data_IF_507283246579
#
_entry.id   IF_507283246579
#
_cell.length_a   1.000
_cell.length_b   1.000
_cell.length_c   1.000
_cell.angle_alpha   90.00
_cell.angle_beta   90.00
_cell.angle_gamma   90.00
#
_symmetry.space_group_name_H-M   'P 1'
#
loop_
_entity.id
_entity.type
_entity.pdbx_description
1 polymer ?
#
# COMPACT_ATOMS: atom_id res chain seq x y z
N UNK A 1 11.05 70.68 7.40
CA UNK A 1 10.31 71.91 7.91
C UNK A 1 9.14 72.09 7.50
N UNK A 2 7.66 71.99 8.50
CA UNK A 2 7.00 73.32 8.68
C UNK A 2 6.24 73.51 7.34
N UNK A 3 4.75 73.18 7.29
CA UNK A 3 3.72 73.76 8.15
C UNK A 3 2.59 73.26 8.12
N UNK A 4 1.42 73.04 8.85
CA UNK A 4 -0.30 73.03 8.82
C UNK A 4 -1.06 74.32 8.13
N UNK A 5 -2.22 74.23 7.78
CA UNK A 5 -2.94 74.53 7.84
C UNK A 5 -4.26 74.85 7.05
N UNK A 6 -5.11 73.80 7.21
CA UNK A 6 -7.03 73.83 7.18
C UNK A 6 -6.93 75.03 6.33
N UNK A 7 -7.93 75.01 5.48
CA UNK A 7 -9.07 75.33 5.79
C UNK A 7 -10.35 74.42 5.28
N UNK A 8 -11.57 74.58 5.64
CA UNK A 8 -12.81 73.94 5.81
C UNK A 8 -14.17 74.51 5.01
N UNK A 9 -14.45 73.37 3.29
CA UNK A 9 -16.14 74.10 2.95
C UNK A 9 -16.75 72.99 3.52
N UNK A 10 -17.92 73.74 3.69
CA UNK A 10 -19.02 72.36 4.14
C UNK A 10 -19.82 72.67 2.78
N UNK A 11 -20.18 71.27 2.53
CA UNK A 11 -21.01 70.53 1.13
C UNK A 11 -22.52 69.75 1.63
N UNK A 12 -23.70 70.33 1.91
CA UNK A 12 -24.85 69.17 2.51
C UNK A 12 -25.15 68.28 1.68
N UNK A 13 -24.98 67.14 2.50
CA UNK A 13 -25.25 66.16 2.23
C UNK A 13 -26.73 66.13 2.28
N UNK A 14 -27.00 65.93 0.44
CA UNK A 14 -28.28 65.23 0.56
C UNK A 14 -28.98 63.86 0.69
N UNK A 15 -29.41 63.25 1.85
CA UNK A 15 -29.28 61.61 1.75
C UNK A 15 -31.20 61.64 0.94
N UNK A 16 -30.50 61.29 -0.44
CA UNK A 16 -31.89 60.30 -0.76
C UNK A 16 -32.26 59.01 -0.15
N UNK A 17 -32.57 59.22 0.84
CA UNK A 17 -33.36 58.02 1.58
C UNK A 17 -33.98 57.06 0.45
N UNK A 18 -33.85 56.24 -0.27
CA UNK A 18 -34.01 55.04 -0.70
C UNK A 18 -34.85 53.79 0.36
N UNK A 19 -35.92 53.58 1.04
CA UNK A 19 -36.82 53.04 2.08
C UNK A 19 -37.09 51.58 0.84
N UNK A 20 -36.28 50.99 1.09
CA UNK A 20 -36.20 49.53 0.86
C UNK A 20 -37.18 48.78 1.77
N UNK A 21 -38.91 48.61 1.13
CA UNK A 21 -39.81 48.23 1.72
C UNK A 21 -39.54 46.84 1.83
N UNK A 22 -38.07 46.53 2.66
CA UNK A 22 -38.10 44.68 2.77
C UNK A 22 -39.77 44.28 3.98
N UNK A 23 -40.51 44.15 3.26
CA UNK A 23 -41.66 43.07 3.96
C UNK A 23 -40.82 41.88 4.17
N UNK A 24 -40.07 41.48 5.06
CA UNK A 24 -39.76 40.65 5.92
C UNK A 24 -41.34 39.92 6.19
N UNK A 25 -41.59 38.89 5.25
CA UNK A 25 -43.20 37.73 5.58
C UNK A 25 -42.19 36.98 6.24
N UNK A 26 -42.98 37.32 7.75
CA UNK A 26 -42.14 36.23 8.46
C UNK A 26 -43.70 34.77 8.19
N UNK A 27 -43.12 33.90 7.24
CA UNK A 27 -43.98 33.12 7.61
C UNK A 27 -43.80 32.38 8.89
N UNK A 28 -45.25 32.59 9.11
CA UNK A 28 -45.29 31.88 10.88
C UNK A 28 -45.04 30.56 10.76
N UNK A 29 -43.75 29.91 11.80
CA UNK A 29 -42.91 28.59 11.69
C UNK A 29 -44.26 27.86 12.19
N UNK A 30 -44.42 26.83 11.57
CA UNK A 30 -45.55 25.90 11.91
C UNK A 30 -45.67 25.05 12.95
N UNK A 31 -43.91 25.09 13.99
CA UNK A 31 -43.58 24.55 14.73
C UNK A 31 -44.70 25.69 16.25
N UNK A 32 -44.59 24.51 17.49
CA UNK A 32 -45.29 25.12 18.29
C UNK A 32 -44.30 24.40 19.74
N UNK A 33 -43.30 23.84 19.45
CA UNK A 33 -42.29 23.15 20.11
C UNK A 33 -40.95 23.08 19.95
N UNK A 34 -40.08 22.27 20.96
CA UNK A 34 -38.75 21.87 19.84
C UNK A 34 -38.77 21.01 19.45
N UNK A 35 -38.02 20.65 17.92
CA UNK A 35 -37.82 19.13 17.03
C UNK A 35 -38.10 18.04 17.55
N UNK A 36 -38.66 17.24 16.87
CA UNK A 36 -38.53 16.23 16.69
C UNK A 36 -37.49 15.47 17.47
N UNK A 37 -37.29 14.43 17.55
CA UNK A 37 -36.35 13.33 17.62
C UNK A 37 -35.50 13.22 16.23
N UNK A 38 -34.38 13.86 16.52
CA UNK A 38 -33.20 13.81 14.69
C UNK A 38 -32.57 11.77 14.80
N UNK A 39 -33.00 11.29 14.03
CA UNK A 39 -32.37 9.97 13.63
C UNK A 39 -31.10 10.19 12.62
N UNK A 40 -29.97 10.18 13.11
CA UNK A 40 -28.49 9.73 11.56
C UNK A 40 -28.86 8.22 11.17
N UNK A 41 -28.20 7.95 10.23
CA UNK A 41 -27.76 6.94 9.22
C UNK A 41 -26.65 7.34 8.46
N UNK A 42 -26.31 5.94 7.58
CA UNK A 42 -25.24 6.14 6.78
C UNK A 42 -25.72 5.28 5.85
N UNK A 43 -25.00 5.01 4.49
CA UNK A 43 -25.09 3.99 3.44
C UNK A 43 -23.93 3.23 2.93
N UNK A 44 -22.79 3.71 3.62
CA UNK A 44 -21.37 3.22 3.44
C UNK A 44 -21.37 1.43 3.85
N UNK A 45 -21.96 0.79 3.65
CA UNK A 45 -22.11 -0.39 3.44
C UNK A 45 -20.91 -1.52 3.03
N UNK A 46 -20.55 -0.88 1.72
CA UNK A 46 -19.63 -1.35 0.58
C UNK A 46 -18.16 -0.19 1.40
N UNK A 47 -17.90 0.45 2.62
CA UNK A 47 -16.62 1.16 2.77
C UNK A 47 -15.64 1.90 1.58
N UNK A 48 -16.50 2.62 0.79
CA UNK A 48 -15.52 2.95 -0.46
C UNK A 48 -15.29 4.92 0.02
N UNK A 49 -15.88 4.90 0.36
CA UNK A 49 -15.94 5.88 0.86
C UNK A 49 -16.70 7.37 0.49
N UNK A 50 -17.77 6.68 -0.38
CA UNK A 50 -19.12 7.30 -0.77
C UNK A 50 -20.21 7.08 -0.66
N UNK A 51 -20.45 8.14 0.22
CA UNK A 51 -21.73 7.58 0.59
C UNK A 51 -22.51 9.17 1.23
N UNK A 52 -23.86 8.60 1.58
CA UNK A 52 -24.85 9.41 2.31
C UNK A 52 -24.98 9.61 3.56
N UNK A 53 -24.93 10.93 4.77
CA UNK A 53 -25.19 10.92 6.24
C UNK A 53 -26.74 11.39 5.46
N UNK A 54 -28.16 10.68 6.14
CA UNK A 54 -29.11 10.96 6.03
C UNK A 54 -30.03 11.43 7.57
N UNK A 55 -30.19 12.51 7.74
CA UNK A 55 -30.85 12.87 9.22
C UNK A 55 -32.22 12.88 8.96
N UNK A 56 -33.51 12.30 9.82
CA UNK A 56 -34.80 12.09 9.36
C UNK A 56 -35.50 11.79 10.97
N UNK A 57 -36.57 13.22 10.75
CA UNK A 57 -37.45 13.08 11.67
C UNK A 57 -38.88 13.02 11.15
N UNK A 58 -39.12 11.70 12.36
CA UNK A 58 -39.98 10.99 11.36
C UNK A 58 -41.76 11.77 11.95
N UNK A 59 -41.81 12.02 13.34
CA UNK A 59 -42.70 12.62 13.67
C UNK A 59 -42.57 14.06 15.09
N UNK A 60 -43.17 14.92 14.98
CA UNK A 60 -43.46 16.18 16.08
C UNK A 60 -43.12 17.54 15.18
N UNK A 61 -42.34 18.48 15.59
CA UNK A 61 -42.21 19.78 15.27
C UNK A 61 -40.87 19.68 14.16
N UNK A 62 -40.76 20.09 13.24
CA UNK A 62 -39.44 20.54 12.30
C UNK A 62 -39.11 21.83 12.76
N UNK A 63 -37.71 21.24 12.52
CA UNK A 63 -36.00 22.06 12.74
C UNK A 63 -36.42 23.47 11.60
N UNK A 64 -35.97 24.57 11.88
CA UNK A 64 -35.47 25.72 10.86
C UNK A 64 -34.38 25.26 10.26
N UNK A 65 -33.65 24.66 10.96
CA UNK A 65 -31.80 24.35 10.60
C UNK A 65 -31.61 23.18 10.86
N UNK A 66 -29.90 22.43 10.18
CA UNK A 66 -29.88 21.23 10.52
C UNK A 66 -28.20 21.72 10.57
N UNK A 67 -27.63 21.33 11.75
CA UNK A 67 -25.82 21.18 11.46
C UNK A 67 -25.47 19.97 11.51
N UNK A 68 -24.21 19.44 10.68
CA UNK A 68 -24.14 18.13 10.65
C UNK A 68 -22.65 17.83 11.00
N UNK A 69 -22.12 17.67 12.01
CA UNK A 69 -21.04 17.11 12.91
C UNK A 69 -19.73 15.85 12.57
N UNK A 70 -18.84 16.27 12.14
CA UNK A 70 -17.97 15.11 11.62
C UNK A 70 -17.05 15.36 13.05
N UNK A 71 -16.37 14.17 13.59
CA UNK A 71 -15.63 14.11 14.41
C UNK A 71 -15.60 15.01 15.10
N UNK A 72 -16.87 15.67 16.22
CA UNK A 72 -17.17 17.00 16.82
C UNK A 72 -16.77 18.16 16.24
N UNK A 73 -16.71 18.23 15.14
CA UNK A 73 -16.33 19.75 14.70
C UNK A 73 -17.98 20.07 13.43
N UNK A 74 -18.14 21.09 13.28
CA UNK A 74 -19.51 21.10 12.25
C UNK A 74 -18.82 21.40 11.00
N UNK A 75 -19.28 21.31 10.19
CA UNK A 75 -19.04 20.92 8.89
C UNK A 75 -19.99 21.49 7.59
N UNK A 76 -21.05 21.17 8.42
CA UNK A 76 -22.48 21.55 6.99
C UNK A 76 -23.65 22.13 8.11
N UNK A 77 -24.06 23.67 8.16
CA UNK A 77 -25.07 23.89 8.37
C UNK A 77 -25.94 25.04 7.89
N UNK A 78 -27.69 24.28 7.88
CA UNK A 78 -28.40 24.56 6.80
C UNK A 78 -29.63 24.84 6.91
N UNK A 79 -30.72 25.65 6.48
CA UNK A 79 -31.63 26.30 6.75
C UNK A 79 -32.86 25.62 6.01
N UNK A 80 -33.98 25.46 6.95
CA UNK A 80 -35.11 24.37 6.66
C UNK A 80 -36.17 24.67 6.18
N UNK A 81 -37.07 24.47 5.90
CA UNK A 81 -38.55 24.59 5.77
C UNK A 81 -39.14 24.19 7.13
N UNK A 82 -40.00 24.76 7.49
CA UNK A 82 -40.66 24.28 8.51
C UNK A 82 -42.03 23.78 7.86
N UNK A 83 -42.48 22.78 7.81
CA UNK A 83 -43.75 21.79 7.69
C UNK A 83 -44.36 21.24 8.55
N UNK A 84 -44.20 21.50 10.07
CA UNK A 84 -44.84 20.59 11.09
C UNK A 84 -46.08 20.28 11.15
N UNK A 85 -46.43 19.15 11.45
CA UNK A 85 -45.91 17.87 11.70
C UNK A 85 -45.30 16.79 10.64
N UNK A 86 -44.96 17.27 9.98
CA UNK A 86 -44.62 16.11 8.74
C UNK A 86 -43.68 16.08 9.03
N UNK A 87 -43.37 14.62 8.70
CA UNK A 87 -41.77 13.99 9.00
C UNK A 87 -40.74 15.10 8.15
N UNK A 88 -39.53 15.43 8.35
CA UNK A 88 -38.36 16.08 7.65
C UNK A 88 -37.12 15.29 7.47
N UNK A 89 -36.85 15.57 6.45
CA UNK A 89 -35.48 14.76 6.19
C UNK A 89 -34.48 15.70 5.33
N UNK A 90 -33.44 15.51 5.83
CA UNK A 90 -32.39 16.32 5.02
C UNK A 90 -30.73 14.86 5.24
N UNK A 91 -29.86 15.31 4.05
CA UNK A 91 -28.48 14.58 3.53
C UNK A 91 -27.41 15.49 3.41
N UNK A 92 -26.95 14.43 3.10
CA UNK A 92 -25.58 15.40 3.24
C UNK A 92 -24.44 14.11 2.35
N UNK A 93 -24.15 14.16 0.82
CA UNK A 93 -23.19 13.35 0.13
C UNK A 93 -21.69 13.39 0.45
N UNK A 94 -21.47 12.39 0.54
CA UNK A 94 -19.90 12.25 0.67
C UNK A 94 -19.36 11.61 -0.82
N UNK A 95 -18.13 12.39 -1.19
CA UNK A 95 -17.60 11.62 -2.21
C UNK A 95 -16.11 11.69 -2.30
N UNK A 96 -15.57 10.52 -2.66
CA UNK A 96 -14.14 9.82 -2.07
C UNK A 96 -13.62 10.66 -0.82
N UNK A 97 -14.37 9.86 0.06
CA UNK A 97 -13.82 10.39 1.43
C UNK A 97 -12.46 9.53 1.32
N UNK A 98 -11.18 10.25 2.57
CA UNK A 98 -9.85 9.33 2.77
C UNK A 98 -10.51 8.42 3.65
N UNK A 99 -9.42 6.94 3.40
CA UNK A 99 -9.88 6.17 4.27
C UNK A 99 -9.68 6.30 5.93
N UNK A 100 -10.62 5.77 6.50
CA UNK A 100 -10.46 6.14 8.30
C UNK A 100 -11.52 6.16 8.89
N UNK A 101 -11.79 6.45 10.10
CA UNK A 101 -12.70 6.31 10.54
C UNK A 101 -13.77 7.58 10.98
N UNK A 102 -14.91 7.88 10.70
CA UNK A 102 -15.42 9.27 10.90
C UNK A 102 -16.65 8.99 12.33
N UNK A 103 -16.91 9.89 12.76
CA UNK A 103 -18.14 9.65 13.93
C UNK A 103 -18.93 11.45 13.30
N UNK A 104 -20.12 10.81 13.20
CA UNK A 104 -20.90 12.00 12.48
C UNK A 104 -22.37 12.04 13.97
N UNK A 105 -22.72 13.24 13.98
CA UNK A 105 -23.68 13.54 14.91
C UNK A 105 -24.70 14.58 13.96
N UNK A 106 -26.17 15.08 14.59
CA UNK A 106 -26.63 16.37 14.10
C UNK A 106 -27.25 17.01 14.93
N UNK A 107 -27.67 18.10 14.69
CA UNK A 107 -28.26 19.09 15.51
C UNK A 107 -29.23 19.55 14.81
N UNK A 108 -30.75 19.81 14.98
CA UNK A 108 -31.92 19.96 14.44
C UNK A 108 -32.93 20.82 15.21
N UNK A 109 -32.66 22.26 14.57
CA UNK A 109 -32.93 23.23 15.52
C UNK A 109 -34.28 24.36 15.11
N UNK A 110 -34.93 24.75 15.90
CA UNK A 110 -35.86 26.06 15.57
C UNK A 110 -35.92 26.74 16.71
N UNK A 111 -36.90 27.78 16.76
CA UNK A 111 -36.88 28.76 17.66
C UNK A 111 -37.12 28.23 19.14
N UNK A 112 -37.58 26.96 19.07
CA UNK A 112 -38.37 26.89 20.67
C UNK A 112 -37.09 25.79 21.12
N UNK A 113 -36.42 24.68 20.35
CA UNK A 113 -34.67 24.72 20.33
C UNK A 113 -34.47 23.65 20.25
N UNK A 114 -33.45 22.45 20.45
CA UNK A 114 -32.49 22.11 19.77
C UNK A 114 -32.45 20.52 19.72
N UNK A 115 -32.82 19.60 18.83
CA UNK A 115 -32.92 17.84 19.14
C UNK A 115 -31.89 17.64 18.37
N UNK A 116 -30.82 16.94 19.44
CA UNK A 116 -29.57 16.27 18.56
C UNK A 116 -29.74 14.61 18.70
N UNK A 117 -29.06 14.23 17.64
CA UNK A 117 -28.77 13.28 16.98
C UNK A 117 -28.04 12.27 18.60
N UNK A 118 -27.89 10.95 18.11
CA UNK A 118 -27.37 9.85 18.31
C UNK A 118 -25.95 10.52 17.35
N UNK A 119 -24.52 9.10 17.97
CA UNK A 119 -23.50 9.17 17.17
C UNK A 119 -23.71 8.04 16.17
N UNK A 120 -23.61 8.18 15.30
CA UNK A 120 -22.90 7.15 14.38
C UNK A 120 -22.11 7.18 13.87
N UNK A 121 -20.94 5.71 13.86
CA UNK A 121 -19.35 5.62 13.41
C UNK A 121 -19.67 5.56 11.84
N UNK A 122 -19.03 5.58 10.89
CA UNK A 122 -18.73 5.20 9.52
C UNK A 122 -17.27 4.98 9.57
N UNK A 123 -16.70 3.61 8.68
CA UNK A 123 -15.55 3.26 8.65
C UNK A 123 -15.29 2.95 6.98
N UNK A 124 -14.31 4.20 6.75
CA UNK A 124 -14.12 3.64 4.91
C UNK A 124 -12.88 3.00 4.83
N UNK A 125 -13.23 1.88 3.85
CA UNK A 125 -12.17 0.98 4.41
C UNK A 125 -10.94 0.77 3.01
N UNK A 126 -11.69 1.73 1.93
CA UNK A 126 -10.38 1.98 0.79
C UNK A 126 -10.31 3.47 0.13
N UNK A 127 -9.36 3.82 0.05
CA UNK A 127 -9.00 5.43 -0.51
C UNK A 127 -9.80 5.47 -1.64
N UNK A 128 -10.53 6.22 -2.09
CA UNK A 128 -10.59 6.58 -3.49
C UNK A 128 -9.56 5.90 -4.47
N UNK A 129 -9.59 5.65 -5.58
CA UNK A 129 -8.81 5.37 -6.62
C UNK A 129 -8.18 6.44 -6.88
N UNK A 130 -6.87 6.60 -6.33
CA UNK A 130 -5.34 7.38 -6.87
C UNK A 130 -5.65 7.44 -8.92
N UNK A 131 -5.63 8.76 -9.20
CA UNK A 131 -5.08 8.79 -11.25
C UNK A 131 -3.27 8.63 -10.88
N UNK A 132 -2.73 8.60 -9.72
CA UNK A 132 -1.46 8.30 -10.08
C UNK A 132 -0.60 8.50 -8.42
N UNK A 133 0.43 7.54 -8.04
CA UNK A 133 0.63 6.64 -7.05
C UNK A 133 1.46 7.54 -6.57
N UNK A 134 2.15 8.97 -7.17
CA UNK A 134 3.08 10.04 -6.56
C UNK A 134 4.41 9.67 -6.90
N UNK A 135 5.09 10.36 -6.39
CA UNK A 135 6.71 10.20 -7.35
C UNK A 135 7.44 9.33 -6.19
N UNK A 136 8.52 8.61 -6.84
CA UNK A 136 9.12 7.65 -5.72
C UNK A 136 10.22 8.35 -4.98
N UNK A 137 9.69 7.40 -3.35
CA UNK A 137 10.69 7.60 -2.52
C UNK A 137 12.01 7.38 -2.48
N UNK A 138 13.11 8.31 -1.37
CA UNK A 138 14.21 7.66 -1.18
C UNK A 138 14.97 6.46 -0.75
N UNK A 139 15.27 5.92 -1.10
CA UNK A 139 15.83 4.71 -0.49
C UNK A 139 16.98 4.78 0.60
N UNK A 140 17.10 3.83 1.72
CA UNK A 140 18.27 3.62 2.38
C UNK A 140 18.87 2.83 1.42
N UNK A 141 20.35 2.79 2.53
CA UNK A 141 21.55 2.09 2.32
C UNK A 141 21.30 0.58 2.78
N UNK A 142 19.90 0.42 3.58
CA UNK A 142 19.81 -0.77 4.17
C UNK A 142 18.02 -1.05 3.94
N UNK A 143 17.53 -1.98 3.85
CA UNK A 143 16.27 -1.57 3.63
C UNK A 143 15.41 -3.07 4.11
N UNK A 144 14.17 -2.64 5.06
CA UNK A 144 13.69 -3.70 4.89
C UNK A 144 12.24 -3.30 4.11
N UNK A 145 11.97 -4.62 3.25
CA UNK A 145 10.79 -4.45 2.26
C UNK A 145 10.02 -5.65 1.87
N UNK A 146 9.20 -6.44 2.83
CA UNK A 146 8.23 -7.71 3.01
C UNK A 146 7.95 -7.80 1.81
N UNK A 147 7.86 -8.95 1.24
CA UNK A 147 6.74 -8.87 -0.11
C UNK A 147 5.33 -8.86 0.55
N UNK A 148 4.38 -8.71 -0.34
CA UNK A 148 2.62 -8.57 -0.31
C UNK A 148 2.38 -9.05 -1.75
N UNK A 149 1.99 -10.19 -1.32
CA UNK A 149 0.80 -10.60 -2.83
C UNK A 149 -0.24 -9.73 -2.78
N UNK A 150 -0.36 -9.12 -3.54
CA UNK A 150 -1.10 -8.12 -3.79
C UNK A 150 -2.51 -8.27 -4.12
N UNK A 151 -2.40 -9.62 -4.60
CA UNK A 151 -3.64 -10.37 -5.32
C UNK A 151 -4.51 -11.34 -3.97
N UNK A 152 -3.67 -11.36 -3.34
CA UNK A 152 -4.75 -12.33 -2.33
C UNK A 152 -5.88 -11.55 -1.56
N UNK A 153 -6.85 -11.80 -1.36
CA UNK A 153 -8.17 -11.66 -0.78
C UNK A 153 -7.95 -12.22 0.59
N UNK A 154 -8.40 -11.34 2.14
CA UNK A 154 -8.99 -9.82 1.88
C UNK A 154 -7.18 -9.23 1.56
N UNK A 155 -7.13 -7.79 0.63
CA UNK A 155 -6.13 -7.30 0.32
C UNK A 155 -5.10 -6.84 1.17
N UNK A 156 -4.20 -7.05 1.23
CA UNK A 156 -3.29 -6.77 2.98
C UNK A 156 -3.42 -4.50 2.38
N UNK A 157 -3.16 -3.86 3.26
CA UNK A 157 -2.96 -2.63 3.61
C UNK A 157 -1.77 -2.38 4.16
N UNK A 158 -0.82 -1.55 3.24
CA UNK A 158 0.28 -1.08 3.38
C UNK A 158 -0.10 0.23 4.42
N UNK A 159 -1.65 0.61 4.68
CA UNK A 159 -1.80 1.96 5.13
C UNK A 159 -2.22 1.08 6.31
N UNK A 160 -2.92 0.38 6.66
CA UNK A 160 -3.19 -0.63 8.30
C UNK A 160 -1.95 -0.92 8.85
N UNK A 161 -0.98 -1.76 8.18
CA UNK A 161 0.61 -1.67 8.69
C UNK A 161 0.99 -0.81 9.06
N UNK A 162 1.14 0.46 8.26
CA UNK A 162 1.91 1.41 8.73
C UNK A 162 1.25 1.74 9.79
N UNK A 163 0.28 2.43 10.35
CA UNK A 163 -0.41 2.85 11.35
C UNK A 163 -0.58 2.04 12.40
N UNK A 164 0.00 0.73 12.16
CA UNK A 164 0.22 -0.12 13.73
C UNK A 164 1.91 -0.50 14.08
N UNK A 165 2.87 -0.08 12.68
CA UNK A 165 4.26 -0.66 12.82
C UNK A 165 4.78 0.07 12.52
N UNK A 166 4.38 1.79 11.88
CA UNK A 166 5.68 2.53 11.08
C UNK A 166 6.45 2.02 10.06
N UNK A 167 5.96 0.11 9.29
CA UNK A 167 6.57 0.05 8.26
C UNK A 167 5.91 0.88 6.49
N UNK A 168 7.46 1.22 6.23
CA UNK A 168 7.32 2.26 4.71
C UNK A 168 7.90 1.61 3.42
N UNK A 169 8.53 0.64 3.41
CA UNK A 169 8.91 0.03 2.35
C UNK A 169 8.18 -1.65 2.30
N UNK A 170 7.83 -2.10 0.77
CA UNK A 170 7.16 -3.03 0.77
C UNK A 170 7.54 -3.44 -1.09
N UNK A 171 7.87 -5.01 -1.25
CA UNK A 171 8.47 -5.56 -2.25
C UNK A 171 6.75 -6.03 -3.04
N UNK A 172 6.16 -5.36 -3.82
CA UNK A 172 4.50 -5.85 -4.18
C UNK A 172 5.04 -7.01 -5.29
N UNK A 173 3.83 -7.88 -5.21
CA UNK A 173 4.22 -9.49 -5.86
C UNK A 173 2.83 -9.65 -6.21
N UNK A 174 3.00 -10.20 -7.49
CA UNK A 174 3.66 -10.09 -8.96
C UNK A 174 3.44 -9.53 -10.00
N UNK A 175 3.79 -9.06 -10.98
CA UNK A 175 3.32 -8.87 -11.91
C UNK A 175 3.73 -10.02 -13.21
N UNK A 176 2.84 -10.94 -13.38
CA UNK A 176 3.53 -11.83 -14.51
C UNK A 176 2.48 -11.26 -15.88
N UNK A 177 2.81 -12.13 -17.04
CA UNK A 177 2.08 -11.96 -18.57
C UNK A 177 0.58 -12.45 -18.32
N UNK A 178 -0.12 -11.68 -18.83
CA UNK A 178 -1.68 -11.67 -19.36
C UNK A 178 -1.53 -12.96 -20.40
N UNK A 179 -3.21 -13.38 -20.76
CA UNK A 179 -3.37 -14.29 -21.59
C UNK A 179 -2.47 -13.64 -22.94
N UNK A 180 -2.26 -12.32 -23.57
CA UNK A 180 -1.57 -11.40 -24.55
C UNK A 180 -0.50 -11.41 -24.46
N UNK A 181 0.45 -11.81 -23.43
CA UNK A 181 1.84 -11.24 -22.89
C UNK A 181 1.95 -9.98 -22.38
N UNK A 182 1.13 -9.49 -21.79
CA UNK A 182 1.34 -8.31 -21.63
C UNK A 182 1.47 -7.95 -20.36
N UNK A 183 1.75 -7.42 -19.23
CA UNK A 183 2.16 -6.99 -17.91
C UNK A 183 0.70 -6.44 -17.28
N UNK A 184 0.26 -7.70 -16.53
CA UNK A 184 -1.09 -7.95 -15.30
C UNK A 184 -0.27 -8.03 -14.02
N UNK A 185 -0.99 -7.58 -12.89
CA UNK A 185 -0.70 -7.83 -11.29
C UNK A 185 -1.34 -9.66 -11.47
N UNK A 186 -0.88 -10.77 -11.28
CA UNK A 186 -0.80 -11.95 -11.11
C UNK A 186 -1.27 -12.29 -12.39
N UNK A 187 -1.57 -11.59 -13.58
CA UNK A 187 -1.53 -11.77 -15.18
C UNK A 187 -3.01 -11.94 -15.21
N UNK A 188 -3.37 -11.29 -14.45
CA UNK A 188 -5.14 -11.09 -14.44
C UNK A 188 -5.31 -9.44 -14.21
N UNK A 189 -5.02 -8.66 -13.14
CA UNK A 189 -5.19 -7.51 -13.20
C UNK A 189 -4.26 -6.38 -14.40
N UNK A 190 -4.99 -5.80 -15.55
CA UNK A 190 -3.92 -5.12 -16.30
C UNK A 190 -3.56 -4.51 -15.91
N UNK A 191 -2.75 -3.10 -16.60
CA UNK A 191 -1.94 -2.30 -16.32
C UNK A 191 -2.97 -1.18 -16.61
N UNK A 192 -3.57 -1.22 -17.18
CA UNK A 192 -4.61 -0.11 -17.55
C UNK A 192 -5.40 0.33 -16.43
N UNK A 193 -5.61 -0.40 -15.34
CA UNK A 193 -6.02 -0.37 -14.17
C UNK A 193 -5.51 0.25 -13.14
N UNK A 194 -5.41 1.00 -12.46
CA UNK A 194 -4.47 2.39 -10.95
C UNK A 194 -4.20 1.00 -9.81
N UNK A 195 -4.31 -0.21 -9.78
CA UNK A 195 -4.61 -0.97 -8.97
C UNK A 195 -3.60 -0.35 -7.80
N UNK A 196 -3.61 -0.96 -6.70
CA UNK A 196 -3.11 -0.51 -5.51
C UNK A 196 -2.31 1.04 -5.34
N UNK A 197 -2.70 1.66 -6.93
CA UNK A 197 -2.21 3.27 -6.56
C UNK A 197 -2.40 4.26 -5.22
N UNK A 198 -3.56 4.13 -4.91
CA UNK A 198 -3.93 4.67 -3.46
C UNK A 198 -2.80 4.02 -2.10
N UNK A 199 -2.15 3.45 -1.94
CA UNK A 199 -2.11 2.67 -0.75
C UNK A 199 -0.50 2.86 -1.27
N UNK A 200 -0.12 2.73 -2.70
CA UNK A 200 1.45 3.14 -2.76
C UNK A 200 1.71 5.25 -2.58
N UNK A 201 0.15 5.21 -2.88
CA UNK A 201 0.39 7.40 -2.89
C UNK A 201 0.42 7.37 -1.63
N UNK A 202 -0.41 6.96 -1.01
CA UNK A 202 -0.31 7.16 0.87
C UNK A 202 1.02 6.68 1.80
N UNK A 203 1.30 5.58 1.49
CA UNK A 203 2.72 4.89 1.99
C UNK A 203 3.95 6.39 1.39
N UNK A 204 4.23 6.71 -0.05
CA UNK A 204 5.07 7.79 -0.56
C UNK A 204 4.36 8.73 0.45
N UNK A 205 3.38 9.25 0.67
CA UNK A 205 3.61 10.30 1.56
C UNK A 205 3.83 10.70 2.83
N UNK A 206 4.14 9.31 3.33
CA UNK A 206 4.72 9.10 4.70
C UNK A 206 6.36 8.95 4.15
N UNK A 207 7.02 8.93 2.98
CA UNK A 207 8.60 8.84 3.23
C UNK A 207 8.87 7.43 2.77
N UNK A 208 7.88 6.70 2.35
CA UNK A 208 8.19 5.23 2.11
C UNK A 208 8.42 5.30 0.34
N UNK A 209 8.65 3.80 -0.01
CA UNK A 209 8.50 3.33 -1.54
C UNK A 209 8.02 2.08 -1.68
N UNK A 210 8.00 1.55 -2.80
CA UNK A 210 7.55 0.13 -3.07
C UNK A 210 8.83 0.06 -4.26
N UNK A 211 9.16 -1.44 -3.86
CA UNK A 211 9.39 -2.76 -5.07
C UNK A 211 8.51 -3.24 -5.92
N UNK A 212 8.67 -2.89 -7.28
CA UNK A 212 7.38 -3.82 -7.96
C UNK A 212 8.44 -5.27 -8.33
N UNK A 213 7.82 -6.98 -7.90
CA UNK A 213 8.26 -7.56 -8.53
C UNK A 213 7.71 -8.56 -9.50
N UNK A 214 8.48 -9.09 -10.73
CA UNK A 214 8.13 -9.81 -11.72
C UNK A 214 8.34 -11.14 -11.50
N UNK A 215 7.73 -11.84 -11.91
CA UNK A 215 7.61 -13.35 -11.95
C UNK A 215 6.97 -13.85 -11.21
N UNK A 216 7.61 -14.74 -10.02
CA UNK A 216 7.42 -15.30 -8.95
C UNK A 216 6.46 -16.99 -9.17
N UNK A 217 6.39 -17.50 -8.04
CA UNK A 217 6.16 -19.16 -8.39
C UNK A 217 5.26 -19.63 -9.21
N UNK A 218 4.01 -18.53 -9.52
CA UNK A 218 2.97 -18.95 -9.73
C UNK A 218 2.55 -18.10 -11.40
N UNK A 219 2.32 -18.30 -12.61
CA UNK A 219 1.42 -17.34 -13.70
C UNK A 219 3.00 -17.47 -14.65
N UNK A 220 2.15 -16.79 -15.56
CA UNK A 220 3.46 -16.86 -16.70
C UNK A 220 4.46 -15.52 -17.00
N UNK A 221 6.06 -15.95 -16.36
CA UNK A 221 6.89 -14.99 -16.20
C UNK A 221 7.19 -14.01 -18.01
N UNK A 222 7.35 -12.94 -17.77
CA UNK A 222 6.74 -12.16 -19.00
C UNK A 222 8.37 -12.41 -19.91
N UNK A 223 9.45 -13.13 -19.47
CA UNK A 223 10.42 -13.10 -20.49
C UNK A 223 10.30 -14.36 -21.14
N UNK A 224 9.28 -15.35 -20.19
CA UNK A 224 9.03 -16.81 -20.52
C UNK A 224 7.77 -16.80 -21.59
N UNK A 225 6.83 -15.38 -21.55
CA UNK A 225 5.52 -16.04 -22.51
C UNK A 225 5.85 -15.44 -23.97
N UNK A 226 5.38 -16.37 -25.07
CA UNK A 226 5.31 -17.01 -26.24
C UNK A 226 5.34 -15.45 -27.16
N UNK A 227 4.69 -13.90 -26.82
CA UNK A 227 4.39 -12.97 -27.07
C UNK A 227 5.40 -12.42 -27.00
N UNK A 228 6.30 -12.30 -26.21
CA UNK A 228 7.53 -11.60 -25.51
C UNK A 228 8.75 -12.00 -25.83
N UNK A 229 8.85 -13.10 -27.26
CA UNK A 229 10.16 -13.31 -27.36
C UNK A 229 11.28 -12.68 -28.32
N UNK A 230 11.29 -11.11 -28.37
CA UNK A 230 11.47 -10.03 -29.20
C UNK A 230 12.50 -9.51 -27.97
N UNK A 231 13.48 -8.44 -27.56
CA UNK A 231 13.83 -8.37 -26.27
C UNK A 231 13.17 -6.66 -26.59
N UNK A 232 13.25 -5.74 -27.47
CA UNK A 232 12.29 -4.54 -27.19
C UNK A 232 11.45 -4.50 -26.96
N UNK A 233 10.12 -5.67 -27.02
CA UNK A 233 9.05 -5.50 -27.06
C UNK A 233 8.87 -6.03 -25.43
N UNK A 234 10.00 -7.27 -24.76
CA UNK A 234 10.13 -7.09 -23.57
C UNK A 234 10.64 -6.13 -22.43
N UNK A 235 11.30 -5.15 -23.27
CA UNK A 235 12.01 -4.01 -22.31
C UNK A 235 10.60 -3.13 -22.16
N UNK A 236 9.88 -2.59 -23.59
CA UNK A 236 9.02 -1.79 -23.26
C UNK A 236 7.89 -2.44 -22.65
N UNK A 237 7.48 -3.61 -22.29
CA UNK A 237 6.48 -4.07 -21.11
C UNK A 237 7.14 -3.86 -19.74
N UNK A 238 8.33 -4.11 -19.18
CA UNK A 238 8.78 -3.84 -18.18
C UNK A 238 9.06 -2.23 -17.87
N UNK A 239 9.28 -1.42 -18.96
CA UNK A 239 9.05 0.16 -18.95
C UNK A 239 8.01 0.33 -18.42
N UNK A 240 7.00 0.07 -19.35
CA UNK A 240 5.63 0.11 -18.72
C UNK A 240 5.13 0.33 -17.52
N UNK A 241 5.45 -0.89 -17.26
CA UNK A 241 5.07 -0.63 -15.58
C UNK A 241 5.88 -0.07 -14.63
N UNK A 242 7.02 0.09 -14.96
CA UNK A 242 8.30 1.72 -14.22
C UNK A 242 7.60 2.73 -14.69
N UNK A 243 6.73 2.96 -15.67
CA UNK A 243 6.15 4.10 -15.98
C UNK A 243 5.09 4.41 -15.03
N UNK A 244 4.20 3.44 -15.11
CA UNK A 244 2.53 3.33 -14.69
C UNK A 244 2.80 3.65 -12.89
N UNK A 245 3.97 2.94 -12.26
CA UNK A 245 3.82 3.11 -10.74
C UNK A 245 4.88 3.90 -10.25
N UNK A 246 5.67 4.72 -11.25
CA UNK A 246 7.18 5.80 -10.75
C UNK A 246 7.45 4.94 -10.34
N UNK A 247 8.56 3.72 -10.40
CA UNK A 247 9.31 3.22 -9.31
C UNK A 247 10.83 2.96 -9.87
N UNK A 248 11.39 3.06 -8.56
CA UNK A 248 12.99 3.40 -8.95
C UNK A 248 13.49 1.80 -8.74
N UNK A 249 12.51 1.17 -8.37
CA UNK A 249 13.97 -0.31 -7.64
C UNK A 249 12.57 -1.31 -8.74
N UNK A 250 13.52 -2.19 -9.15
CA UNK A 250 12.57 -3.48 -9.80
C UNK A 250 13.24 -4.19 -9.12
N UNK A 251 12.11 -5.36 -9.15
CA UNK A 251 12.68 -6.90 -8.58
C UNK A 251 12.12 -7.86 -9.76
N UNK A 252 13.42 -9.11 -10.20
CA UNK A 252 13.03 -10.51 -10.88
C UNK A 252 13.45 -11.74 -9.94
N UNK A 253 12.06 -11.94 -9.75
CA UNK A 253 11.98 -13.18 -9.13
C UNK A 253 11.37 -14.43 -10.05
N UNK A 254 12.65 -14.89 -10.13
CA UNK A 254 12.56 -16.33 -11.05
C UNK A 254 12.77 -17.66 -10.35
N UNK A 255 11.62 -18.59 -10.85
CA UNK A 255 11.78 -19.67 -9.85
C UNK A 255 11.34 -20.95 -10.47
N UNK A 256 10.71 -22.05 -10.14
CA UNK A 256 11.09 -23.06 -10.25
C UNK A 256 11.92 -23.49 -11.47
N UNK A 257 10.94 -23.57 -13.02
CA UNK A 257 11.94 -24.41 -14.34
C UNK A 257 12.20 -23.07 -14.65
N UNK A 258 11.90 -21.88 -14.49
CA UNK A 258 12.38 -20.85 -15.66
C UNK A 258 13.24 -20.37 -15.31
N UNK A 259 14.37 -20.53 -14.07
CA UNK A 259 15.87 -20.62 -13.10
C UNK A 259 16.36 -21.17 -14.45
N UNK A 260 16.11 -22.30 -15.11
CA UNK A 260 16.97 -23.14 -16.12
C UNK A 260 16.80 -22.89 -17.48
N UNK A 261 15.79 -21.59 -17.69
CA UNK A 261 15.61 -21.42 -19.09
C UNK A 261 16.23 -20.24 -19.40
N UNK A 262 17.58 -20.84 -20.31
CA UNK A 262 18.57 -20.05 -20.75
C UNK A 262 17.93 -18.67 -21.64
N UNK A 263 17.03 -19.48 -22.60
CA UNK A 263 16.22 -18.55 -23.41
C UNK A 263 15.62 -17.11 -22.48
N UNK A 264 14.98 -17.26 -22.17
CA UNK A 264 14.02 -16.80 -21.09
C UNK A 264 15.28 -15.47 -20.46
N UNK A 265 16.11 -16.22 -20.00
CA UNK A 265 17.23 -15.55 -19.39
C UNK A 265 18.31 -14.77 -20.08
N UNK A 266 18.40 -14.84 -20.96
CA UNK A 266 19.21 -14.08 -21.94
C UNK A 266 18.27 -13.05 -22.37
N UNK A 267 17.36 -13.64 -22.63
CA UNK A 267 16.60 -12.24 -22.99
C UNK A 267 15.95 -11.20 -21.83
N UNK A 268 15.82 -12.03 -21.07
CA UNK A 268 15.48 -10.71 -19.67
C UNK A 268 16.33 -10.13 -19.64
N UNK A 269 18.20 -10.57 -19.23
CA UNK A 269 19.07 -9.57 -19.24
C UNK A 269 19.49 -8.57 -20.40
N UNK A 270 19.19 -9.20 -21.79
CA UNK A 270 19.47 -8.09 -22.24
C UNK A 270 18.04 -6.76 -22.73
N UNK A 271 17.09 -7.20 -22.16
CA UNK A 271 15.67 -6.31 -21.79
C UNK A 271 15.84 -5.33 -20.74
N UNK A 272 16.57 -5.84 -19.73
CA UNK A 272 17.41 -5.32 -18.52
C UNK A 272 18.15 -4.59 -18.41
N UNK A 273 19.32 -4.94 -19.80
CA UNK A 273 20.29 -3.72 -19.88
C UNK A 273 19.73 -2.32 -20.91
N UNK A 274 18.76 -2.51 -21.38
CA UNK A 274 18.06 -1.60 -22.14
C UNK A 274 17.30 -0.42 -21.52
N UNK A 275 16.41 -1.36 -20.76
CA UNK A 275 15.85 -0.53 -19.12
C UNK A 275 17.18 0.28 -18.55
N UNK A 276 18.03 -0.15 -18.14
CA UNK A 276 18.93 0.69 -17.32
C UNK A 276 19.79 1.84 -17.93
N UNK A 277 19.68 1.84 -19.33
CA UNK A 277 20.15 3.06 -20.56
C UNK A 277 18.77 3.65 -20.44
N UNK A 278 17.69 3.65 -20.43
CA UNK A 278 16.45 4.49 -20.41
C UNK A 278 16.32 5.11 -18.78
N UNK A 279 16.42 4.36 -17.80
CA UNK A 279 16.49 4.47 -16.47
C UNK A 279 18.18 4.12 -15.91
N UNK A 280 18.63 5.43 -15.98
CA UNK A 280 20.15 5.10 -15.46
C UNK A 280 20.11 5.02 -13.92
N UNK A 281 19.40 5.26 -13.45
CA UNK A 281 19.03 5.01 -11.67
C UNK A 281 18.35 3.74 -11.04
N UNK A 282 17.95 3.39 -11.46
CA UNK A 282 16.80 2.09 -12.01
C UNK A 282 17.68 1.03 -10.80
N UNK A 283 17.07 1.03 -9.92
CA UNK A 283 17.61 -0.80 -9.06
C UNK A 283 16.93 -1.41 -9.81
N UNK A 284 18.28 -2.32 -9.86
CA UNK A 284 17.66 -3.75 -10.16
C UNK A 284 18.33 -4.77 -9.34
N UNK A 285 17.21 -5.41 -8.61
CA UNK A 285 17.44 -6.73 -7.56
C UNK A 285 17.23 -8.29 -8.64
N UNK A 286 17.63 -9.13 -8.68
CA UNK A 286 17.19 -10.69 -8.98
C UNK A 286 16.42 -11.46 -7.16
N UNK A 287 15.53 -11.94 -7.31
CA UNK A 287 15.47 -13.16 -6.36
C UNK A 287 15.22 -13.99 -6.51
N UNK A 288 16.27 -15.30 -6.10
CA UNK A 288 16.46 -16.40 -6.99
C UNK A 288 16.43 -17.20 -5.54
N UNK A 289 15.90 -18.74 -5.92
CA UNK A 289 16.21 -19.74 -5.25
C UNK A 289 17.68 -20.53 -4.62
N UNK A 290 17.44 -20.86 -3.23
CA UNK A 290 19.17 -20.39 -2.63
C UNK A 290 19.13 -21.71 -2.05
N UNK A 291 20.52 -22.27 -2.22
CA UNK A 291 20.86 -23.35 -0.97
C UNK A 291 21.35 -22.77 -0.06
N UNK A 292 21.87 -23.56 0.95
CA UNK A 292 22.68 -22.91 2.25
C UNK A 292 24.11 -22.90 1.64
N UNK A 293 24.39 -24.02 0.33
CA UNK A 293 25.27 -24.04 -0.07
C UNK A 293 25.63 -22.68 -1.21
N UNK A 294 24.84 -21.59 -1.16
CA UNK A 294 24.51 -20.71 -1.93
C UNK A 294 23.74 -21.14 -3.31
N UNK A 295 23.66 -20.23 -4.47
CA UNK A 295 22.79 -20.62 -5.63
C UNK A 295 23.54 -21.61 -6.07
N UNK A 296 22.55 -22.39 -6.93
CA UNK A 296 22.75 -23.61 -8.02
C UNK A 296 23.22 -22.81 -9.21
N UNK A 297 24.01 -24.42 -9.85
CA UNK A 297 24.73 -23.62 -11.05
C UNK A 297 23.62 -23.17 -12.24
N UNK A 298 22.41 -23.42 -12.17
CA UNK A 298 21.24 -22.66 -12.95
C UNK A 298 20.73 -21.01 -12.19
N UNK A 299 20.92 -20.95 -11.02
CA UNK A 299 20.95 -19.47 -10.16
C UNK A 299 22.02 -18.79 -10.70
N UNK A 300 23.31 -19.21 -10.58
CA UNK A 300 24.51 -18.87 -11.17
C UNK A 300 24.40 -18.19 -12.40
N UNK A 301 24.13 -19.41 -13.00
CA UNK A 301 23.94 -18.97 -14.81
C UNK A 301 23.28 -17.57 -15.09
N UNK A 302 21.83 -17.28 -14.31
CA UNK A 302 21.27 -15.98 -14.56
C UNK A 302 22.36 -14.77 -14.19
N UNK A 303 22.55 -14.94 -13.38
CA UNK A 303 23.75 -14.07 -12.98
C UNK A 303 25.01 -13.71 -13.81
N UNK A 304 26.15 -14.35 -14.01
CA UNK A 304 26.73 -14.41 -15.53
C UNK A 304 26.11 -14.22 -16.29
N UNK A 305 24.81 -14.26 -17.17
CA UNK A 305 24.44 -14.02 -18.26
C UNK A 305 24.07 -12.23 -17.85
N UNK A 306 23.71 -12.14 -16.80
CA UNK A 306 23.22 -10.66 -16.33
C UNK A 306 24.75 -9.84 -16.35
N UNK A 307 25.82 -10.47 -16.20
CA UNK A 307 27.33 -9.69 -16.61
C UNK A 307 27.80 -9.87 -18.06
N UNK A 308 27.57 -10.95 -18.34
CA UNK A 308 27.99 -10.72 -19.78
C UNK A 308 27.08 -10.02 -20.66
N UNK A 309 25.77 -9.62 -20.10
CA UNK A 309 24.79 -8.83 -21.19
C UNK A 309 24.99 -7.44 -20.71
N UNK A 310 26.25 -7.04 -19.49
CA UNK A 310 26.43 -6.01 -19.22
C UNK A 310 25.50 -4.95 -18.04
N UNK A 311 24.37 -5.87 -17.45
CA UNK A 311 23.53 -5.48 -16.43
C UNK A 311 24.31 -5.19 -15.48
N UNK A 312 23.95 -4.15 -14.70
CA UNK A 312 24.61 -3.49 -13.51
C UNK A 312 23.63 -4.52 -12.55
N UNK A 313 23.77 -5.38 -11.85
CA UNK A 313 23.23 -6.20 -10.65
C UNK A 313 23.20 -5.27 -9.31
N UNK A 314 22.81 -4.47 -8.95
CA UNK A 314 22.11 -3.83 -7.62
C UNK A 314 21.97 -4.53 -6.88
N UNK A 315 21.20 -5.85 -6.37
CA UNK A 315 20.54 -6.47 -5.29
C UNK A 315 20.52 -8.03 -5.96
N UNK A 316 21.58 -8.85 -5.07
CA UNK A 316 20.89 -10.54 -5.53
C UNK A 316 20.23 -10.49 -4.13
N UNK A 317 18.94 -10.90 -4.23
CA UNK A 317 18.09 -11.61 -3.39
C UNK A 317 17.78 -13.07 -3.19
N UNK A 318 18.07 -13.78 -2.04
CA UNK A 318 18.34 -15.02 -1.60
C UNK A 318 16.27 -15.32 -0.87
N UNK A 319 15.94 -16.21 -1.62
CA UNK A 319 15.09 -16.83 -1.17
C UNK A 319 15.17 -18.24 -0.28
N UNK A 320 15.47 -17.72 1.30
CA UNK A 320 16.13 -18.55 2.04
C UNK A 320 14.81 -19.07 2.68
N UNK A 321 14.19 -19.95 2.37
CA UNK A 321 13.41 -20.70 2.53
C UNK A 321 13.21 -22.01 1.45
N UNK A 322 12.62 -23.26 2.00
CA UNK A 322 12.36 -24.72 1.22
C UNK A 322 13.35 -25.15 0.75
N UNK A 323 14.46 -25.28 1.21
CA UNK A 323 15.77 -26.17 1.40
C UNK A 323 15.65 -27.46 0.92
N UNK A 324 14.68 -28.33 1.86
CA UNK A 324 14.61 -29.68 1.76
C UNK A 324 15.40 -30.71 2.61
N UNK A 325 15.15 -31.51 3.51
CA UNK A 325 15.93 -32.11 4.29
C UNK A 325 17.23 -32.33 3.81
N UNK A 326 17.10 -32.40 2.74
CA UNK A 326 18.39 -33.03 1.96
C UNK A 326 19.92 -32.13 1.81
N UNK A 327 19.30 -31.30 2.11
CA UNK A 327 20.18 -29.43 1.69
C UNK A 327 20.50 -29.33 3.11
N UNK A 328 19.63 -28.71 4.06
CA UNK A 328 19.22 -28.66 5.31
C UNK A 328 18.62 -29.55 6.26
N UNK A 329 19.79 -30.32 6.85
CA UNK A 329 19.01 -31.57 7.66
C UNK A 329 18.64 -30.84 9.01
N UNK A 330 17.92 -31.73 9.60
CA UNK A 330 17.06 -31.12 10.71
C UNK A 330 17.07 -29.79 10.90
N UNK A 331 16.10 -28.88 10.39
CA UNK A 331 15.91 -27.71 10.17
C UNK A 331 15.18 -27.00 11.26
N UNK A 332 14.25 -27.81 12.22
CA UNK A 332 13.74 -26.92 12.84
C UNK A 332 14.99 -26.29 14.24
N UNK A 333 14.27 -25.36 14.25
CA UNK A 333 15.54 -24.05 14.83
C UNK A 333 16.53 -23.36 14.60
N UNK A 334 16.63 -24.39 13.55
CA UNK A 334 18.02 -23.52 12.78
C UNK A 334 18.35 -22.89 11.47
N UNK A 335 16.43 -22.27 11.10
CA UNK A 335 16.19 -22.12 9.37
C UNK A 335 17.03 -20.19 9.21
N UNK A 336 17.17 -19.39 10.71
CA UNK A 336 18.06 -18.23 10.36
C UNK A 336 20.14 -18.41 10.25
N UNK A 337 19.69 -20.25 10.69
CA UNK A 337 21.48 -20.07 10.51
C UNK A 337 21.54 -20.56 9.20
N UNK A 338 20.74 -21.46 8.62
CA UNK A 338 20.50 -21.77 7.43
C UNK A 338 20.55 -20.34 6.18
N UNK A 339 19.63 -19.42 6.21
CA UNK A 339 19.39 -18.19 5.84
C UNK A 339 20.65 -16.98 6.02
N UNK A 340 21.40 -17.07 6.80
CA UNK A 340 22.73 -16.96 6.69
C UNK A 340 24.10 -17.42 6.54
N UNK A 341 23.43 -19.07 6.23
CA UNK A 341 25.06 -19.74 5.28
C UNK A 341 24.62 -19.15 4.25
N UNK A 342 23.44 -19.35 3.44
CA UNK A 342 22.95 -19.41 2.47
C UNK A 342 23.22 -17.95 1.58
N UNK A 343 23.05 -16.71 2.21
CA UNK A 343 23.80 -15.44 2.14
C UNK A 343 25.06 -14.97 2.29
N UNK A 344 25.76 -15.96 2.95
CA UNK A 344 27.33 -15.88 2.98
C UNK A 344 27.25 -16.33 1.63
N UNK A 345 27.17 -17.85 1.27
CA UNK A 345 27.58 -18.48 0.34
C UNK A 345 27.11 -18.02 -0.98
N UNK A 346 26.28 -17.49 -1.17
CA UNK A 346 25.88 -16.25 -2.09
C UNK A 346 27.19 -15.31 -2.47
N UNK A 347 27.51 -14.42 -1.36
CA UNK A 347 28.62 -13.45 -1.39
C UNK A 347 29.91 -13.97 -2.08
N UNK A 348 29.97 -15.07 -1.85
CA UNK A 348 31.04 -15.71 -1.71
C UNK A 348 31.13 -16.44 -3.91
N UNK A 349 30.22 -16.70 -4.23
CA UNK A 349 29.71 -16.69 -5.25
C UNK A 349 29.83 -15.65 -6.40
N UNK A 350 29.24 -14.77 -5.83
CA UNK A 350 28.98 -13.17 -6.10
C UNK A 350 30.27 -12.58 -6.72
N UNK A 351 31.33 -12.65 -5.83
CA UNK A 351 32.39 -12.57 -5.89
C UNK A 351 33.22 -13.25 -6.98
N UNK A 352 33.12 -14.43 -6.95
CA UNK A 352 34.00 -15.52 -8.06
C UNK A 352 33.55 -15.66 -9.44
N UNK A 353 32.06 -15.03 -9.17
CA UNK A 353 31.92 -14.52 -10.94
C UNK A 353 32.23 -13.18 -11.13
N UNK A 354 32.91 -12.26 -10.50
CA UNK A 354 33.47 -11.25 -10.53
C UNK A 354 31.89 -9.93 -10.50
N UNK A 355 31.08 -10.61 -9.73
CA UNK A 355 30.10 -9.24 -9.74
C UNK A 355 30.38 -8.75 -7.66
N UNK A 356 29.65 -7.59 -7.67
CA UNK A 356 29.58 -7.11 -6.34
C UNK A 356 28.49 -6.66 -6.16
N UNK A 357 26.95 -7.50 -6.23
CA UNK A 357 25.81 -7.10 -5.64
C UNK A 357 25.98 -6.88 -4.04
N UNK A 358 24.73 -5.69 -3.76
CA UNK A 358 24.45 -6.01 -2.43
C UNK A 358 23.30 -7.57 -2.44
N UNK A 359 23.82 -7.77 -0.69
CA UNK A 359 22.92 -9.33 -0.80
C UNK A 359 21.34 -9.02 -0.65
N UNK A 360 20.25 -9.28 -0.32
CA UNK A 360 18.95 -9.63 0.00
C UNK A 360 18.80 -10.75 0.86
N UNK A 361 18.20 -11.13 2.06
CA UNK A 361 17.84 -12.08 2.31
C UNK A 361 16.58 -12.45 2.57
N UNK A 362 15.34 -13.16 2.13
CA UNK A 362 13.91 -13.40 1.87
C UNK A 362 13.82 -14.44 2.72
N UNK A 363 13.08 -15.04 4.00
CA UNK A 363 12.78 -15.74 4.26
C UNK A 363 11.47 -16.23 4.32
N UNK A 364 10.94 -17.51 3.88
CA UNK A 364 9.52 -17.53 4.19
C UNK A 364 9.42 -17.54 6.17
N UNK A 365 8.51 -16.96 6.52
CA UNK A 365 8.31 -16.66 8.01
C UNK A 365 7.19 -17.78 8.38
N UNK A 366 7.71 -18.40 9.53
CA UNK A 366 6.83 -19.54 10.20
C UNK A 366 7.10 -20.92 9.55
N UNK A 367 5.70 -21.34 9.18
CA UNK A 367 5.73 -22.74 8.79
C UNK A 367 6.21 -22.26 7.30
N UNK A 368 6.90 -22.99 6.33
CA UNK A 368 7.43 -23.16 5.17
C UNK A 368 6.83 -24.14 4.46
N UNK A 369 6.65 -24.37 2.97
CA UNK A 369 6.34 -25.37 2.30
C UNK A 369 6.79 -26.83 2.61
N UNK A 370 7.74 -26.58 2.71
CA UNK A 370 8.63 -27.53 3.44
C UNK A 370 7.83 -27.80 5.04
N UNK A 371 7.28 -29.36 5.21
CA UNK A 371 6.38 -29.14 6.38
C UNK A 371 7.92 -29.38 7.74
N UNK A 372 8.89 -29.84 7.40
CA UNK A 372 9.96 -29.64 8.99
C UNK A 372 10.81 -28.36 8.88
N UNK A 373 10.75 -27.38 7.80
CA UNK A 373 11.03 -25.91 7.97
C UNK A 373 9.81 -25.12 8.61
N UNK A 374 10.71 -24.37 9.99
CA UNK A 374 9.61 -23.26 10.53
C UNK A 374 11.07 -21.98 11.06
N UNK A 375 10.69 -20.94 10.23
CA UNK A 375 11.11 -19.76 10.62
C UNK A 375 10.62 -19.41 11.41
N UNK A 376 11.43 -18.74 13.04
CA UNK A 376 10.83 -18.59 14.00
C UNK A 376 11.19 -17.17 14.44
N UNK A 377 10.53 -16.44 15.13
CA UNK A 377 10.83 -15.10 15.48
C UNK A 377 11.88 -14.73 15.96
N UNK A 378 12.78 -16.17 16.98
CA UNK A 378 14.07 -15.88 16.93
C UNK A 378 14.85 -16.23 15.99
N UNK A 379 14.66 -17.13 15.15
CA UNK A 379 15.41 -16.83 13.66
C UNK A 379 15.63 -15.48 12.76
N UNK A 380 14.53 -15.02 13.19
CA UNK A 380 14.30 -13.41 12.30
C UNK A 380 15.23 -12.30 13.34
N UNK A 381 15.26 -12.58 14.85
CA UNK A 381 16.28 -11.74 15.34
C UNK A 381 18.01 -11.97 15.11
N UNK A 382 17.74 -13.66 14.95
CA UNK A 382 19.44 -14.14 14.84
C UNK A 382 19.65 -13.54 13.07
N UNK A 383 18.55 -13.28 12.34
CA UNK A 383 19.09 -13.21 10.80
C UNK A 383 19.34 -11.81 11.00
N UNK A 384 18.33 -10.53 11.17
CA UNK A 384 18.92 -9.30 11.63
C UNK A 384 20.18 -8.48 12.38
N UNK A 385 20.26 -9.52 13.84
CA UNK A 385 21.63 -9.03 14.13
C UNK A 385 23.14 -9.47 13.01
N UNK A 386 22.84 -10.34 12.26
CA UNK A 386 24.08 -10.69 11.65
C UNK A 386 23.88 -9.71 10.41
N UNK A 387 23.02 -9.66 9.92
CA UNK A 387 22.46 -8.47 8.87
C UNK A 387 23.39 -7.00 9.15
N UNK A 388 22.90 -6.77 10.31
CA UNK A 388 23.60 -5.21 11.14
C UNK A 388 24.67 -5.55 10.73
N UNK A 389 25.35 -6.30 11.38
CA UNK A 389 26.70 -6.52 11.39
C UNK A 389 27.66 -6.66 9.90
N UNK A 390 26.83 -6.82 9.09
CA UNK A 390 27.58 -6.96 7.94
C UNK A 390 27.15 -6.21 6.61
N UNK A 391 28.32 -5.30 6.26
CA UNK A 391 27.70 -4.39 5.14
C UNK A 391 27.43 -5.18 3.78
N UNK A 392 28.04 -5.90 3.40
CA UNK A 392 27.55 -6.86 2.50
C UNK A 392 26.13 -6.68 2.07
N UNK A 393 25.01 -6.21 3.26
CA UNK A 393 23.63 -7.26 3.06
C UNK A 393 22.76 -5.29 2.61
N UNK A 394 22.01 -5.25 2.46
CA UNK A 394 21.11 -4.38 1.95
C UNK A 394 19.84 -4.48 2.12
N UNK A 395 19.37 -5.77 2.08
CA UNK A 395 18.02 -6.01 2.01
C UNK A 395 17.91 -7.12 2.82
N UNK A 396 16.38 -6.96 3.50
CA UNK A 396 15.95 -8.14 4.07
C UNK A 396 14.67 -8.38 3.58
N UNK A 397 14.00 -8.91 3.32
CA UNK A 397 12.45 -9.14 3.29
C UNK A 397 11.88 -10.58 3.74
N UNK A 398 10.78 -10.35 3.61
CA UNK A 398 10.20 -12.19 4.02
C UNK A 398 9.29 -12.19 3.09
N UNK A 399 8.21 -13.44 2.88
CA UNK A 399 7.55 -14.27 2.62
C UNK A 399 6.60 -14.38 3.57
N UNK A 400 5.24 -13.80 4.14
CA UNK A 400 4.90 -12.61 2.89
C UNK A 400 4.21 -11.38 3.70
N UNK A 401 4.11 -10.27 4.12
CA UNK A 401 3.25 -9.24 4.36
C UNK A 401 2.06 -9.78 5.56
N UNK A 402 1.09 -10.65 4.54
CA UNK A 402 -0.24 -11.24 5.05
C UNK A 402 0.22 -12.10 6.00
N UNK A 403 1.24 -13.01 5.67
CA UNK A 403 1.27 -14.37 6.72
C UNK A 403 1.75 -13.64 8.10
N UNK A 404 2.17 -12.82 8.41
CA UNK A 404 2.73 -12.30 9.76
C UNK A 404 1.93 -11.88 10.72
N UNK A 405 0.91 -13.03 11.40
CA UNK A 405 0.11 -13.32 12.09
C UNK A 405 0.28 -14.47 12.49
N UNK A 406 -0.48 -14.81 14.11
CA UNK A 406 -0.68 -15.95 14.52
C UNK A 406 -2.14 -16.68 14.67
N UNK A 407 -3.21 -15.87 13.88
CA UNK A 407 -4.34 -16.02 13.78
C UNK A 407 -4.87 -17.48 13.18
N UNK A 408 -3.77 -18.58 12.61
CA UNK A 408 -4.00 -19.88 11.84
C UNK A 408 -3.79 -20.77 12.86
N UNK A 409 -2.92 -20.29 14.32
CA UNK A 409 -2.49 -21.03 15.43
C UNK A 409 -0.83 -21.77 15.16
N UNK A 410 -0.74 -22.76 15.29
CA UNK A 410 -0.04 -23.66 15.27
C UNK A 410 -0.27 -24.63 13.62
N UNK A 411 0.65 -24.36 12.75
CA UNK A 411 0.05 -25.76 11.83
C UNK A 411 1.41 -25.84 11.07
N UNK A 412 1.39 -27.24 10.44
CA UNK A 412 2.55 -27.77 9.95
C UNK A 412 2.09 -27.73 8.48
N UNK A 413 1.27 -26.98 7.86
CA UNK A 413 0.91 -26.86 6.14
C UNK A 413 1.15 -25.27 6.16
N UNK A 414 1.65 -24.69 5.13
CA UNK A 414 1.98 -23.02 5.00
C UNK A 414 0.88 -22.75 4.62
N UNK A 415 0.49 -21.42 5.20
CA UNK A 415 -0.90 -20.98 4.39
C UNK A 415 -0.63 -19.34 4.01
N UNK A 416 -0.60 -18.88 3.12
CA UNK A 416 -0.79 -17.60 2.50
C UNK A 416 -1.22 -16.56 3.75
N UNK A 417 -2.11 -17.21 4.62
CA UNK A 417 -2.76 -15.62 5.42
C UNK A 417 -2.24 -15.73 6.91
N UNK A 418 -1.67 -16.88 7.09
CA UNK A 418 -0.70 -16.38 8.93
C UNK A 418 -0.23 -17.76 8.52
N UNK A 419 1.57 -17.43 9.63
CA UNK A 419 2.34 -17.48 9.32
C UNK A 419 2.70 -19.44 9.94
N UNK A 420 1.74 -19.70 10.89
CA UNK A 420 1.46 -20.96 11.44
C UNK A 420 2.37 -21.35 12.25
N UNK A 421 3.00 -20.48 13.09
CA UNK A 421 3.42 -20.33 14.52
C UNK A 421 2.46 -18.98 15.86
N UNK A 422 2.45 -19.51 16.90
CA UNK A 422 2.21 -18.59 17.52
C UNK A 422 2.82 -17.15 18.31
N UNK A 423 2.27 -16.39 17.47
CA UNK A 423 2.72 -14.91 17.49
C UNK A 423 1.80 -14.17 17.26
N UNK A 424 2.18 -12.69 17.80
CA UNK A 424 1.03 -11.43 17.58
C UNK A 424 1.04 -11.25 16.07
N UNK A 425 0.12 -10.45 15.81
CA UNK A 425 -0.07 -9.42 14.39
C UNK A 425 1.13 -8.40 14.29
N UNK A 426 1.78 -8.70 13.05
CA UNK A 426 3.33 -8.25 12.70
C UNK A 426 4.57 -8.22 13.73
N UNK A 427 4.58 -9.11 14.46
CA UNK A 427 5.64 -9.13 15.35
C UNK A 427 7.27 -9.50 14.18
N UNK A 428 7.03 -10.43 13.20
CA UNK A 428 8.05 -10.47 12.17
C UNK A 428 8.30 -8.86 11.77
N UNK A 429 7.46 -8.05 10.88
CA UNK A 429 7.44 -6.83 10.27
C UNK A 429 8.63 -5.72 11.36
N UNK A 430 7.99 -6.26 13.15
CA UNK A 430 8.41 -5.18 14.17
C UNK A 430 9.62 -5.98 14.52
N UNK A 431 10.48 -6.66 13.98
CA UNK A 431 11.19 -7.70 14.22
C UNK A 431 12.66 -6.69 13.01
N UNK A 432 11.86 -7.08 11.86
CA UNK A 432 12.73 -6.48 10.74
C UNK A 432 13.03 -5.43 10.07
N UNK A 433 12.13 -4.40 10.68
CA UNK A 433 11.82 -2.96 10.03
C UNK A 433 12.89 -2.54 11.25
N UNK A 434 13.85 -2.70 11.75
CA UNK A 434 14.40 -2.09 12.70
C UNK A 434 16.29 -2.11 11.57
N UNK A 435 15.90 -2.91 10.80
CA UNK A 435 17.22 -3.00 9.61
C UNK A 435 17.11 -1.98 8.91
N UNK A 436 18.07 -0.72 8.57
CA UNK A 436 18.02 0.81 8.43
C UNK A 436 19.61 1.36 8.21
#
# INVERSE_FOLDING_TARGET
>A
MRKNRIFRKIIPLLLCLVMLNCIYVFASASASGAPGAANISHDNWDGDGNYTITMNMWWGNNGTSWTLYENNTAILTEALTDNSPNAQTVSKAFTNKPRGTYTYKCDLKNSYGTSTSSTITVTVNSAPPASDPGVGGTWGSRVFAPYVDVMLWPQFSLNDCYAKTAQKYYTLAFITADTNGNPAWGGVTPMSDNYYFSEIKDIRSKGGDVIISFGGANGTELASASANTDVNTLQSKYQAVIDKYKVTWIDFDIEGALVADKTSTDRRNKAIKGLQADNPNLKIAFCLPVLPSGLTADGLYVLENAKTNGVRVDVVNVMAMDYGDGQAPNPDGKMGDYAIQAATSTITQCTKIGLSPKIGVTPMIGQNDVGSEVFYLTDAQKLLKWADGNSSISLIAMWSSTRDNGTGGVNRQASPKYSGIAQSEFDFTNIFKAFK
#
